data_IF_030147171913
#
_entry.id   IF_030147171913
#
_cell.length_a   1.000
_cell.length_b   1.000
_cell.length_c   1.000
_cell.angle_alpha   90.00
_cell.angle_beta   90.00
_cell.angle_gamma   90.00
#
_symmetry.space_group_name_H-M   'P 1'
#
loop_
_entity.id
_entity.type
_entity.pdbx_description
1 polymer ?
#
# COMPACT_ATOMS: atom_id res chain seq x y z
N UNK A 1 2.50 7.43 53.57
CA UNK A 1 2.79 5.53 53.74
C UNK A 1 4.00 4.86 52.98
N UNK A 2 5.20 5.21 53.14
CA UNK A 2 6.16 4.52 53.40
C UNK A 2 6.91 3.57 54.05
N UNK A 3 7.64 2.94 53.37
CA UNK A 3 8.28 1.66 54.37
C UNK A 3 10.03 1.29 53.80
N UNK A 4 10.70 1.61 54.64
CA UNK A 4 12.05 2.06 54.49
C UNK A 4 12.25 -0.20 54.71
N UNK A 5 13.50 -0.81 54.35
CA UNK A 5 14.17 -1.68 54.88
C UNK A 5 15.95 -1.76 54.59
N UNK A 6 16.69 -2.08 55.11
CA UNK A 6 17.61 -1.90 56.02
C UNK A 6 19.03 -1.72 55.12
N UNK A 7 20.26 -0.88 56.09
CA UNK A 7 21.19 -0.91 55.87
C UNK A 7 21.96 -1.83 56.57
N UNK A 8 23.31 -2.72 55.85
CA UNK A 8 24.19 -2.81 56.49
C UNK A 8 25.45 -3.37 55.85
N UNK A 9 27.14 -2.95 55.56
CA UNK A 9 27.71 -3.01 56.60
C UNK A 9 29.14 -2.57 55.38
N UNK A 10 29.98 -1.41 56.44
CA UNK A 10 31.05 -1.06 55.87
C UNK A 10 32.21 -1.79 56.20
N UNK A 11 33.40 -2.42 55.34
CA UNK A 11 34.64 -2.39 55.64
C UNK A 11 35.77 -2.01 54.76
N UNK A 12 36.24 -0.71 55.44
CA UNK A 12 37.45 -0.49 54.49
C UNK A 12 38.62 -0.86 54.73
N UNK A 13 39.39 -0.88 53.65
CA UNK A 13 40.84 -1.54 53.93
C UNK A 13 41.43 -0.36 52.88
N UNK A 14 42.05 0.18 53.64
CA UNK A 14 43.25 0.81 52.69
C UNK A 14 44.60 0.19 53.10
N UNK A 15 44.99 0.14 51.84
CA UNK A 15 46.60 0.04 51.35
C UNK A 15 47.21 0.21 50.19
N UNK A 16 47.54 1.56 50.01
CA UNK A 16 49.16 1.92 49.39
C UNK A 16 49.67 1.32 48.08
N UNK A 17 49.90 2.20 47.21
CA UNK A 17 51.55 2.74 46.10
C UNK A 17 51.91 1.31 45.75
N UNK A 18 51.46 1.30 44.02
CA UNK A 18 52.28 0.48 43.56
C UNK A 18 51.92 1.71 41.51
N UNK A 19 53.40 1.51 41.48
CA UNK A 19 53.85 2.24 40.04
C UNK A 19 53.88 1.58 39.30
N UNK A 20 53.54 1.31 38.02
CA UNK A 20 54.11 0.91 36.97
C UNK A 20 53.23 -0.06 36.33
N UNK A 21 53.43 0.14 34.81
CA UNK A 21 53.27 -1.28 33.97
C UNK A 21 51.83 -0.68 32.57
N UNK A 22 52.37 0.10 31.69
CA UNK A 22 51.97 -0.30 30.47
C UNK A 22 51.93 -1.44 29.95
N UNK A 23 50.93 -1.94 29.90
CA UNK A 23 51.41 -3.80 29.24
C UNK A 23 49.89 -4.60 28.70
N UNK A 24 50.01 -4.27 27.38
CA UNK A 24 48.83 -5.11 26.63
C UNK A 24 47.99 -5.41 26.75
N UNK A 25 46.48 -4.99 26.54
CA UNK A 25 45.22 -5.50 25.80
C UNK A 25 45.35 -6.48 25.51
N UNK A 26 44.74 -8.02 26.02
CA UNK A 26 44.72 -8.96 25.25
C UNK A 26 43.49 -9.16 24.01
N UNK A 27 44.66 -9.05 22.63
CA UNK A 27 43.98 -9.54 21.64
C UNK A 27 42.60 -10.43 22.07
N UNK A 28 41.76 -9.99 21.33
CA UNK A 28 40.46 -10.76 20.48
C UNK A 28 39.48 -11.91 21.01
N UNK A 29 38.42 -11.36 21.43
CA UNK A 29 37.57 -12.81 21.32
C UNK A 29 36.93 -12.83 20.21
N UNK A 30 37.32 -14.21 19.39
CA UNK A 30 37.27 -14.45 17.92
C UNK A 30 35.60 -14.53 18.00
N UNK A 31 34.79 -13.26 17.81
CA UNK A 31 33.53 -13.62 16.80
C UNK A 31 33.99 -14.00 15.55
N UNK A 32 32.87 -15.35 15.05
CA UNK A 32 33.32 -15.24 14.08
C UNK A 32 32.54 -14.68 13.19
N UNK A 33 33.13 -13.67 12.23
CA UNK A 33 32.96 -13.26 10.98
C UNK A 33 31.64 -13.37 10.05
N UNK A 34 30.59 -12.95 10.09
CA UNK A 34 29.84 -14.04 9.30
C UNK A 34 29.95 -13.99 8.00
N UNK A 35 30.29 -15.57 7.73
CA UNK A 35 30.61 -15.87 6.36
C UNK A 35 29.70 -15.57 5.33
N UNK A 36 30.66 -14.30 4.84
CA UNK A 36 29.77 -13.77 2.59
C UNK A 36 29.98 -15.40 2.06
N UNK A 37 28.86 -15.79 2.09
CA UNK A 37 28.54 -17.07 0.92
C UNK A 37 28.81 -16.47 -0.08
N UNK A 38 29.73 -16.41 -1.06
CA UNK A 38 29.89 -16.05 -2.40
C UNK A 38 29.48 -17.07 -3.69
N UNK A 39 28.68 -17.51 -3.02
CA UNK A 39 27.83 -18.65 -3.88
C UNK A 39 26.97 -17.50 -4.95
N UNK A 40 26.67 -17.92 -6.47
CA UNK A 40 25.81 -17.46 -7.24
C UNK A 40 24.72 -16.96 -6.36
N UNK A 41 24.25 -15.70 -5.84
CA UNK A 41 23.19 -15.57 -5.64
C UNK A 41 22.59 -15.29 -7.42
N UNK A 42 21.94 -16.21 -7.65
CA UNK A 42 21.35 -16.37 -8.99
C UNK A 42 20.22 -14.93 -8.26
N UNK A 43 20.60 -13.46 -8.54
CA UNK A 43 19.53 -12.91 -9.14
C UNK A 43 19.05 -13.15 -10.17
N UNK A 44 17.66 -13.86 -10.28
CA UNK A 44 16.80 -13.80 -11.31
C UNK A 44 17.26 -12.61 -11.59
N UNK A 45 17.39 -12.15 -13.31
CA UNK A 45 17.41 -11.55 -14.30
C UNK A 45 16.01 -10.73 -14.16
N UNK A 46 15.90 -9.45 -13.51
CA UNK A 46 14.84 -8.92 -13.92
C UNK A 46 14.99 -8.61 -15.23
N UNK A 47 13.75 -9.12 -15.88
CA UNK A 47 13.58 -9.08 -17.68
C UNK A 47 13.04 -8.29 -17.70
N UNK A 48 13.92 -6.80 -17.43
CA UNK A 48 13.55 -5.52 -18.20
C UNK A 48 13.25 -5.28 -19.67
N UNK A 49 12.67 -6.31 -20.09
CA UNK A 49 12.44 -6.72 -21.63
C UNK A 49 11.15 -6.48 -21.77
N UNK A 50 10.52 -7.01 -20.47
CA UNK A 50 8.48 -6.79 -20.20
C UNK A 50 8.59 -5.52 -20.94
N UNK A 51 7.65 -4.85 -22.29
CA UNK A 51 7.67 -3.49 -22.58
C UNK A 51 6.42 -3.25 -20.84
N UNK A 52 6.90 -2.61 -20.10
CA UNK A 52 6.07 -1.74 -18.85
C UNK A 52 5.91 -0.63 -18.94
N UNK A 53 4.54 -0.20 -18.91
CA UNK A 53 4.38 1.53 -18.97
C UNK A 53 5.15 2.12 -17.51
N UNK A 54 5.33 3.05 -17.76
CA UNK A 54 6.24 3.65 -16.07
C UNK A 54 4.88 4.68 -15.69
N UNK A 55 4.32 4.43 -14.53
CA UNK A 55 3.02 5.56 -13.99
C UNK A 55 3.69 5.69 -12.35
N UNK A 56 3.25 6.68 -11.99
CA UNK A 56 3.70 7.70 -10.59
C UNK A 56 3.26 6.86 -9.97
N UNK A 57 3.29 7.60 -8.29
CA UNK A 57 2.48 7.20 -7.07
C UNK A 57 1.39 7.32 -7.26
N UNK A 58 0.59 8.02 -7.67
CA UNK A 58 -0.40 8.85 -8.04
C UNK A 58 -0.45 8.73 -8.93
N UNK A 59 -2.11 8.88 -9.76
CA UNK A 59 -2.37 9.24 -11.38
C UNK A 59 -4.06 9.19 -11.36
N UNK A 60 -4.21 9.62 -12.39
CA UNK A 60 -5.67 10.11 -12.49
C UNK A 60 -6.62 8.81 -13.22
N UNK A 61 -7.61 8.55 -12.72
CA UNK A 61 -8.11 7.22 -13.42
C UNK A 61 -9.51 7.80 -13.46
N UNK A 62 -10.03 7.34 -15.07
CA UNK A 62 -11.20 7.83 -15.55
C UNK A 62 -12.19 6.30 -15.89
N UNK A 63 -13.64 6.82 -15.97
CA UNK A 63 -14.48 5.56 -15.50
C UNK A 63 -15.24 6.13 -16.99
N UNK A 64 -15.72 4.96 -17.53
CA UNK A 64 -17.04 5.17 -18.75
C UNK A 64 -18.33 5.72 -17.97
N UNK A 65 -18.65 5.26 -17.01
CA UNK A 65 -19.40 5.14 -16.33
C UNK A 65 -20.24 6.98 -15.71
N UNK A 66 -18.81 7.98 -15.66
CA UNK A 66 -19.32 9.24 -15.09
C UNK A 66 -17.85 10.06 -16.18
N UNK A 67 -18.41 11.45 -15.66
CA UNK A 67 -17.68 12.23 -17.12
C UNK A 67 -16.24 13.00 -16.39
N UNK A 68 -16.22 12.21 -14.58
CA UNK A 68 -14.78 13.09 -13.79
C UNK A 68 -13.95 12.27 -13.27
N UNK A 69 -12.72 12.71 -13.93
CA UNK A 69 -11.27 11.86 -13.10
C UNK A 69 -11.37 11.76 -11.86
N UNK A 70 -11.20 10.54 -11.02
CA UNK A 70 -10.63 10.50 -9.97
C UNK A 70 -9.53 10.18 -9.74
N UNK A 71 -8.83 10.93 -8.47
CA UNK A 71 -7.34 10.83 -8.01
C UNK A 71 -7.16 8.89 -7.50
N UNK A 72 -5.91 8.32 -8.15
CA UNK A 72 -6.00 7.02 -7.40
C UNK A 72 -4.31 7.02 -6.65
N UNK A 73 -4.59 6.62 -5.93
CA UNK A 73 -3.13 5.93 -5.10
C UNK A 73 -3.09 4.97 -6.01
N UNK A 74 -1.65 4.28 -6.70
CA UNK A 74 -1.22 3.54 -6.99
C UNK A 74 -0.64 2.14 -5.86
N UNK A 75 -0.87 1.41 -5.60
CA UNK A 75 -0.66 0.62 -4.32
C UNK A 75 -0.03 -1.08 -5.00
N UNK A 76 1.08 -1.20 -5.38
CA UNK A 76 1.61 -2.69 -5.37
C UNK A 76 1.33 -3.82 -4.73
N UNK A 77 1.08 -3.51 -3.20
CA UNK A 77 0.63 -4.20 -2.14
C UNK A 77 -0.62 -4.87 -1.63
N UNK A 78 -1.79 -3.98 -2.76
CA UNK A 78 -3.39 -4.43 -2.67
C UNK A 78 -3.34 -5.27 -3.97
N UNK A 79 -4.77 -6.82 -3.61
CA UNK A 79 -4.39 -7.34 -4.53
C UNK A 79 -5.45 -6.87 -4.86
N UNK A 80 -6.71 -6.24 -4.42
CA UNK A 80 -7.67 -5.76 -5.76
C UNK A 80 -7.90 -4.04 -5.31
N UNK A 81 -8.25 -3.72 -6.29
CA UNK A 81 -8.40 -1.94 -6.38
C UNK A 81 -9.74 -1.59 -5.57
N UNK A 82 -9.91 -0.74 -5.20
CA UNK A 82 -11.09 -0.38 -4.40
C UNK A 82 -11.50 1.04 -4.73
N UNK A 83 -12.52 1.67 -4.33
CA UNK A 83 -13.13 2.87 -4.88
C UNK A 83 -13.85 3.20 -3.91
N UNK A 84 -14.08 4.44 -3.78
CA UNK A 84 -14.92 5.51 -2.87
C UNK A 84 -16.10 5.41 -3.44
N UNK A 85 -17.12 4.88 -2.26
CA UNK A 85 -18.42 4.16 -2.58
C UNK A 85 -19.47 4.89 -1.33
N UNK A 86 -20.35 5.72 -1.61
CA UNK A 86 -21.34 6.23 -1.30
C UNK A 86 -22.43 5.36 -0.77
N UNK A 87 -23.57 5.42 0.60
CA UNK A 87 -24.81 5.14 0.23
C UNK A 87 -24.82 3.33 -0.44
N UNK A 88 -23.68 3.05 -0.01
CA UNK A 88 -23.69 1.66 -0.69
C UNK A 88 -24.61 0.22 -0.27
N UNK A 89 -25.75 0.19 -0.52
CA UNK A 89 -27.07 -0.68 -0.26
C UNK A 89 -27.77 -1.69 -1.24
N UNK A 90 -27.33 -3.40 -0.99
CA UNK A 90 -27.38 -4.29 -1.74
C UNK A 90 -28.78 -4.38 -1.91
N UNK A 91 -29.37 -5.03 -3.08
CA UNK A 91 -30.49 -5.40 -3.10
C UNK A 91 -30.86 -6.55 -4.22
N UNK A 92 -32.07 -7.14 -4.57
CA UNK A 92 -32.05 -8.27 -5.44
C UNK A 92 -33.03 -7.17 -6.58
N UNK A 93 -32.80 -8.30 -7.20
CA UNK A 93 -33.61 -7.62 -9.16
C UNK A 93 -32.85 -8.81 -10.36
N UNK A 94 -34.52 -9.24 -10.53
CA UNK A 94 -34.11 -10.66 -11.35
C UNK A 94 -33.69 -11.90 -10.87
N UNK A 95 -34.18 -12.47 -9.36
CA UNK A 95 -33.47 -13.23 -8.68
C UNK A 95 -32.04 -13.24 -9.07
N UNK A 96 -31.08 -12.04 -8.66
CA UNK A 96 -29.57 -11.76 -8.87
C UNK A 96 -29.55 -10.56 -7.68
N UNK A 97 -28.33 -10.88 -7.04
CA UNK A 97 -28.00 -9.68 -5.84
C UNK A 97 -27.27 -8.82 -6.83
N UNK A 98 -27.71 -7.16 -6.20
CA UNK A 98 -27.22 -6.04 -7.17
C UNK A 98 -26.46 -5.32 -5.89
N UNK A 99 -25.88 -4.00 -6.05
CA UNK A 99 -25.56 -3.39 -5.18
C UNK A 99 -25.60 -1.94 -5.60
N UNK A 100 -26.69 -0.62 -5.00
CA UNK A 100 -26.21 0.64 -5.65
C UNK A 100 -25.35 1.40 -4.46
N UNK A 101 -24.91 2.25 -5.43
CA UNK A 101 -23.74 3.18 -4.69
C UNK A 101 -23.68 3.98 -5.17
N UNK A 102 -22.66 5.79 -4.92
CA UNK A 102 -22.64 7.13 -5.03
C UNK A 102 -21.46 7.16 -5.05
N UNK A 103 -21.18 7.54 -6.78
CA UNK A 103 -19.99 7.71 -6.50
C UNK A 103 -20.00 9.58 -6.11
N UNK A 104 -18.99 10.18 -5.82
CA UNK A 104 -18.61 11.17 -5.82
C UNK A 104 -17.38 12.06 -6.28
N UNK A 105 -17.60 13.07 -7.32
CA UNK A 105 -16.51 13.50 -6.84
C UNK A 105 -16.07 14.77 -6.21
N UNK A 106 -14.88 14.59 -6.16
CA UNK A 106 -14.17 15.35 -4.56
C UNK A 106 -14.04 17.12 -5.27
N UNK A 107 -13.55 17.30 -6.57
CA UNK A 107 -12.94 18.66 -6.82
C UNK A 107 -14.91 19.44 -7.02
N UNK A 108 -15.67 18.92 -7.00
CA UNK A 108 -16.55 19.56 -7.42
C UNK A 108 -18.21 18.80 -6.60
N UNK A 109 -19.27 19.44 -6.76
CA UNK A 109 -20.45 18.69 -6.13
C UNK A 109 -20.92 17.68 -7.01
N UNK A 110 -20.37 17.43 -8.74
CA UNK A 110 -20.77 16.24 -9.06
C UNK A 110 -20.93 14.96 -8.40
N UNK A 111 -21.93 14.12 -9.13
CA UNK A 111 -22.44 12.66 -8.45
C UNK A 111 -23.26 11.69 -9.48
N UNK A 112 -22.52 10.87 -8.92
CA UNK A 112 -23.33 9.85 -9.85
C UNK A 112 -23.42 8.41 -9.20
N UNK A 113 -25.50 7.98 -8.99
CA UNK A 113 -25.85 6.57 -8.29
C UNK A 113 -25.62 5.76 -9.34
N UNK A 114 -24.64 4.92 -9.34
CA UNK A 114 -25.32 3.33 -10.07
C UNK A 114 -25.48 2.17 -9.54
N UNK A 115 -25.60 1.44 -9.85
CA UNK A 115 -25.99 -0.09 -9.72
C UNK A 115 -25.07 -0.67 -10.91
N UNK A 116 -24.68 -1.99 -9.88
CA UNK A 116 -23.73 -3.16 -10.21
C UNK A 116 -24.49 -4.50 -9.88
N UNK A 117 -24.44 -5.63 -10.48
CA UNK A 117 -24.05 -7.16 -9.99
C UNK A 117 -23.17 -6.52 -9.03
N UNK A 118 -23.62 -7.53 -7.97
CA UNK A 118 -22.63 -7.86 -7.15
C UNK A 118 -21.82 -9.16 -7.54
N UNK A 119 -20.34 -9.20 -7.93
CA UNK A 119 -19.25 -10.30 -8.27
C UNK A 119 -19.15 -11.14 -7.18
N UNK A 120 -18.87 -10.73 -5.98
CA UNK A 120 -18.76 -11.18 -4.85
C UNK A 120 -18.44 -10.38 -3.53
N UNK A 121 -18.57 -11.12 -2.56
CA UNK A 121 -18.36 -9.96 -1.29
C UNK A 121 -16.49 -10.38 -1.14
N UNK A 122 -16.00 -9.38 -0.79
CA UNK A 122 -14.37 -9.14 -0.43
C UNK A 122 -14.45 -9.35 1.18
N UNK A 123 -13.14 -10.10 1.88
CA UNK A 123 -13.56 -9.94 3.37
C UNK A 123 -12.18 -8.82 3.60
N UNK A 124 -11.67 -8.29 4.07
CA UNK A 124 -10.93 -6.97 4.10
C UNK A 124 -10.32 -7.18 5.46
N UNK A 125 -8.67 -7.71 5.34
CA UNK A 125 -8.40 -7.87 6.89
C UNK A 125 -7.10 -6.94 7.01
N UNK A 126 -7.55 -5.71 7.21
CA UNK A 126 -6.46 -4.65 7.69
C UNK A 126 -6.09 -4.70 9.49
N UNK A 127 -5.96 -3.94 9.44
CA UNK A 127 -5.68 -3.94 11.04
C UNK A 127 -6.42 -2.89 12.07
N UNK A 128 -7.26 -3.88 12.61
CA UNK A 128 -8.81 -3.48 13.41
C UNK A 128 -9.51 -4.90 12.92
N UNK A 129 -10.70 -4.89 13.10
CA UNK A 129 -12.09 -6.02 12.75
C UNK A 129 -12.53 -5.95 11.05
N UNK A 130 -12.38 -7.17 10.66
CA UNK A 130 -12.85 -7.63 9.75
C UNK A 130 -14.00 -6.82 9.26
N UNK A 131 -13.41 -5.99 7.52
CA UNK A 131 -14.85 -5.51 6.83
C UNK A 131 -15.45 -6.17 5.57
N UNK A 132 -16.62 -6.68 5.35
CA UNK A 132 -16.53 -6.83 4.08
C UNK A 132 -17.35 -6.33 3.21
N UNK A 133 -17.00 -5.74 2.01
CA UNK A 133 -17.47 -5.00 1.09
C UNK A 133 -17.53 -6.00 -0.16
N UNK A 134 -18.70 -5.16 -0.79
CA UNK A 134 -19.09 -5.70 -2.03
C UNK A 134 -18.30 -5.16 -2.84
N UNK A 135 -17.57 -6.31 -3.84
CA UNK A 135 -16.86 -6.10 -5.48
C UNK A 135 -18.45 -5.76 -6.58
N UNK A 136 -17.59 -5.21 -7.52
CA UNK A 136 -18.62 -4.72 -8.82
C UNK A 136 -17.54 -4.57 -9.59
N UNK A 137 -18.05 -4.33 -10.45
CA UNK A 137 -17.36 -4.36 -11.88
C UNK A 137 -17.01 -2.81 -12.28
N UNK A 138 -16.23 -2.13 -12.95
CA UNK A 138 -16.25 -0.83 -13.65
C UNK A 138 -15.40 -0.62 -14.49
N UNK A 139 -15.79 0.07 -15.48
CA UNK A 139 -15.09 0.21 -17.00
C UNK A 139 -13.95 1.19 -16.82
N UNK A 140 -12.88 0.77 -16.47
CA UNK A 140 -11.73 1.70 -16.18
C UNK A 140 -10.52 2.24 -17.47
N UNK A 141 -10.82 3.44 -17.69
CA UNK A 141 -10.51 4.10 -18.18
C UNK A 141 -8.78 4.70 -17.79
N UNK A 142 -7.64 4.05 -18.01
CA UNK A 142 -6.12 3.85 -17.38
C UNK A 142 -5.19 4.61 -18.55
N UNK A 143 -4.31 5.74 -18.62
CA UNK A 143 -3.37 6.02 -19.30
C UNK A 143 -4.15 6.03 -20.90
N UNK A 144 -5.07 6.56 -21.15
CA UNK A 144 -5.56 6.79 -22.05
C UNK A 144 -6.10 5.53 -23.02
N UNK A 145 -5.88 4.57 -22.65
CA UNK A 145 -6.13 2.38 -23.03
C UNK A 145 -7.44 2.57 -23.07
N UNK A 146 -7.54 1.49 -24.22
CA UNK A 146 -8.88 0.78 -24.12
C UNK A 146 -9.58 1.04 -22.90
N UNK A 147 -10.63 0.79 -22.75
CA UNK A 147 -11.84 0.64 -21.14
C UNK A 147 -11.51 -0.51 -21.02
N UNK A 148 -11.16 -0.90 -20.05
CA UNK A 148 -11.05 -2.52 -19.21
C UNK A 148 -12.35 -2.36 -17.67
N UNK A 149 -13.01 -3.83 -18.04
CA UNK A 149 -13.97 -4.03 -17.28
C UNK A 149 -12.95 -4.74 -16.12
N UNK A 150 -12.94 -3.42 -14.67
CA UNK A 150 -12.20 -4.21 -13.59
C UNK A 150 -12.65 -4.43 -12.52
N UNK A 151 -12.49 -4.99 -11.59
CA UNK A 151 -13.12 -5.74 -10.25
C UNK A 151 -12.40 -4.19 -8.90
N UNK A 152 -13.43 -3.84 -8.32
CA UNK A 152 -13.38 -2.99 -7.13
C UNK A 152 -14.04 -3.21 -6.27
N UNK A 153 -12.94 -3.16 -5.20
CA UNK A 153 -13.75 -3.20 -3.56
C UNK A 153 -14.55 -2.17 -3.48
N UNK A 154 -15.88 -2.00 -3.11
CA UNK A 154 -16.90 -0.76 -2.79
C UNK A 154 -16.78 -0.33 -1.41
N UNK A 155 -15.96 0.46 -1.08
CA UNK A 155 -15.76 1.10 0.09
C UNK A 155 -16.10 2.87 0.77
N UNK A 156 -16.52 3.05 1.79
CA UNK A 156 -16.65 4.81 2.00
C UNK A 156 -15.00 5.19 2.45
N UNK A 157 -14.68 5.90 1.19
CA UNK A 157 -13.28 6.32 1.67
C UNK A 157 -13.20 8.19 2.18
N UNK A 158 -14.00 8.54 2.24
CA UNK A 158 -14.18 9.99 3.11
C UNK A 158 -13.19 10.35 3.52
N UNK A 159 -12.88 9.84 4.13
CA UNK A 159 -11.34 10.72 5.45
C UNK A 159 -10.03 9.72 4.79
N UNK A 160 -9.91 9.37 3.36
CA UNK A 160 -9.18 8.78 2.89
C UNK A 160 -8.45 10.21 2.07
N UNK A 161 -6.76 10.14 1.63
CA UNK A 161 -6.70 11.25 0.67
C UNK A 161 -7.19 10.84 -0.39
N UNK A 162 -6.75 9.56 -1.23
CA UNK A 162 -7.67 9.29 -2.61
C UNK A 162 -8.79 8.14 -2.85
N UNK A 163 -9.22 8.78 -3.27
CA UNK A 163 -10.89 8.59 -3.57
C UNK A 163 -10.70 6.88 -4.06
N UNK A 164 -9.62 6.65 -5.05
CA UNK A 164 -8.98 5.18 -5.38
C UNK A 164 -8.14 4.88 -4.95
N UNK A 165 -8.00 3.88 -5.17
CA UNK A 165 -7.05 2.57 -5.06
C UNK A 165 -6.51 2.05 -5.75
N UNK A 166 -5.80 1.47 -6.86
CA UNK A 166 -5.25 1.06 -8.11
C UNK A 166 -4.47 -0.23 -7.09
N UNK A 167 -4.59 -1.60 -7.57
CA UNK A 167 -4.10 -2.80 -7.24
C UNK A 167 -3.55 -3.89 -8.04
N UNK A 168 -2.86 -4.66 -7.69
CA UNK A 168 -2.04 -5.62 -8.60
C UNK A 168 -3.19 -6.15 -9.94
N UNK A 169 -4.58 -6.66 -9.42
CA UNK A 169 -5.69 -6.76 -10.59
C UNK A 169 -5.69 -5.66 -11.61
N UNK A 170 -5.05 -4.43 -11.27
CA UNK A 170 -5.28 -3.66 -13.04
C UNK A 170 -3.03 -3.62 -13.33
N UNK A 171 -2.48 -3.58 -11.85
CA UNK A 171 -1.08 -3.34 -12.55
C UNK A 171 -0.22 -4.59 -12.83
N UNK A 172 -0.57 -5.78 -12.50
CA UNK A 172 0.23 -6.55 -12.50
C UNK A 172 0.76 -7.30 -14.32
N UNK A 173 2.08 -7.28 -14.71
CA UNK A 173 2.23 -7.74 -16.09
C UNK A 173 2.15 -6.35 -17.23
N UNK A 174 1.78 -5.00 -16.34
CA UNK A 174 1.61 -4.03 -17.53
C UNK A 174 1.93 -2.82 -17.23
N UNK A 175 2.59 -2.71 -15.97
CA UNK A 175 2.47 -1.15 -15.06
C UNK A 175 4.12 -1.26 -13.92
N UNK A 176 4.65 -0.36 -14.61
CA UNK A 176 6.11 -0.18 -13.50
C UNK A 176 5.78 1.23 -12.85
N UNK A 177 6.04 0.91 -11.28
CA UNK A 177 5.53 1.77 -10.49
C UNK A 177 6.78 2.99 -10.00
N UNK A 178 7.04 3.99 -10.79
CA UNK A 178 7.76 4.88 -10.17
C UNK A 178 7.30 6.11 -9.24
N UNK A 179 7.93 5.37 -7.89
CA UNK A 179 7.00 5.81 -6.09
C UNK A 179 7.49 7.77 -6.58
N UNK A 180 8.99 7.60 -7.28
CA UNK A 180 9.42 9.32 -6.62
C UNK A 180 8.39 10.22 -7.88
N UNK A 181 7.43 9.94 -8.12
CA UNK A 181 6.65 10.92 -9.53
C UNK A 181 5.24 10.78 -8.99
N UNK A 182 4.35 11.90 -9.63
CA UNK A 182 3.21 11.94 -9.68
C UNK A 182 2.57 12.32 -11.08
N UNK A 183 1.33 11.59 -11.70
CA UNK A 183 0.63 11.94 -12.21
C UNK A 183 1.64 11.67 -13.44
N UNK A 184 2.47 10.76 -13.88
CA UNK A 184 3.24 10.39 -14.82
C UNK A 184 2.97 10.48 -16.45
N UNK A 185 1.55 10.00 -16.47
CA UNK A 185 0.65 9.60 -17.43
C UNK A 185 0.89 11.25 -18.08
N UNK A 186 -0.09 12.02 -17.32
CA UNK A 186 -0.54 13.50 -17.80
C UNK A 186 1.03 14.43 -18.01
N UNK A 187 2.08 14.12 -17.64
CA UNK A 187 3.37 14.69 -18.79
C UNK A 187 3.78 14.15 -20.06
N UNK A 188 3.51 13.00 -20.85
CA UNK A 188 4.04 12.77 -21.74
C UNK A 188 3.10 13.79 -23.17
N UNK A 189 1.63 13.78 -22.82
CA UNK A 189 0.36 14.53 -23.69
C UNK A 189 1.16 15.87 -23.68
N UNK A 190 1.79 16.17 -23.04
CA UNK A 190 2.74 18.25 -23.32
C UNK A 190 3.66 18.09 -24.42
N UNK A 191 4.07 17.14 -25.03
CA UNK A 191 5.62 17.34 -25.34
C UNK A 191 5.46 16.80 -26.84
N UNK A 192 4.55 16.54 -27.58
CA UNK A 192 4.32 16.90 -28.93
C UNK A 192 4.06 17.73 -29.88
#
# INVERSE_FOLDING_TARGET
MSQPFPVLSLVALLATLGLGGCESVPTQENVPEPKVDNGPETVTEFDRDRPSIIIGAVEKASFEEFDFPLEARIDTGATTSSIDARDIKPFERDGKEWVAFTIKDRESDASLRLKRPIERVAVIEQQGPKQRRYVARLSLVFNGQEPVFVEFTLTNRENYEYPVLIGRNVLEGKYMVDVSTEFALGKSLSQQ
#
